data_IF_809217657054
#
_entry.id   IF_809217657054
#
_cell.length_a   1.000
_cell.length_b   1.000
_cell.length_c   1.000
_cell.angle_alpha   90.00
_cell.angle_beta   90.00
_cell.angle_gamma   90.00
#
_symmetry.space_group_name_H-M   'P 1'
#
loop_
_entity.id
_entity.type
_entity.pdbx_description
1 polymer ?
#
# COMPACT_ATOMS: atom_id res chain seq x y z
N UNK A 1 -0.11 -6.17 6.53
CA UNK A 1 -0.59 -6.06 5.29
C UNK A 1 -2.34 -6.75 5.43
N UNK A 2 -2.89 -6.33 4.81
CA UNK A 2 -4.34 -6.47 4.60
C UNK A 2 -4.74 -6.90 3.33
N UNK A 3 -3.89 -7.30 2.08
CA UNK A 3 -4.51 -7.61 0.90
C UNK A 3 -5.24 -8.77 1.06
N UNK A 4 -5.15 -9.97 1.77
CA UNK A 4 -6.09 -11.18 2.28
C UNK A 4 -7.64 -10.15 1.96
N UNK A 5 -8.04 -9.23 2.63
CA UNK A 5 -9.38 -8.87 2.41
C UNK A 5 -9.74 -8.34 1.12
N UNK A 6 -8.99 -8.36 0.28
CA UNK A 6 -9.37 -8.31 -1.15
C UNK A 6 -9.82 -9.08 -2.02
N UNK A 7 -11.13 -9.20 -3.02
CA UNK A 7 -11.09 -9.87 -3.98
C UNK A 7 -10.16 -10.84 -4.61
N UNK A 8 -9.76 -11.99 -5.21
CA UNK A 8 -9.04 -12.58 -6.06
C UNK A 8 -8.36 -11.61 -6.97
N UNK A 9 -9.13 -10.86 -7.69
CA UNK A 9 -9.30 -9.96 -8.58
C UNK A 9 -8.78 -8.98 -8.38
N UNK A 10 -9.13 -8.20 -7.33
CA UNK A 10 -7.95 -6.64 -6.55
C UNK A 10 -6.70 -7.45 -6.31
N UNK A 11 -6.13 -8.63 -5.71
CA UNK A 11 -5.20 -9.06 -5.43
C UNK A 11 -4.03 -9.34 -6.61
N UNK A 12 -4.72 -9.76 -7.82
CA UNK A 12 -3.91 -9.88 -9.37
C UNK A 12 -3.71 -8.43 -9.83
N UNK A 13 -4.56 -7.32 -9.74
CA UNK A 13 -4.58 -5.71 -9.98
C UNK A 13 -3.46 -5.43 -8.98
N UNK A 14 -3.55 -5.19 -7.99
CA UNK A 14 -2.87 -5.37 -7.18
C UNK A 14 -0.95 -5.43 -7.33
N UNK A 15 -0.73 -6.62 -7.72
CA UNK A 15 0.14 -6.91 -8.19
C UNK A 15 0.56 -6.40 -9.69
N UNK A 16 -0.14 -6.44 -10.62
CA UNK A 16 -0.29 -5.54 -11.59
C UNK A 16 0.11 -4.14 -10.73
N UNK A 17 -0.46 -3.04 -10.19
CA UNK A 17 0.06 -1.91 -9.77
C UNK A 17 1.98 -2.30 -8.97
N UNK A 18 1.89 -2.87 -8.48
CA UNK A 18 3.18 -2.61 -7.63
C UNK A 18 4.33 -2.87 -9.24
N UNK A 19 4.11 -4.03 -10.05
CA UNK A 19 5.00 -3.92 -11.20
C UNK A 19 5.15 -2.37 -11.93
N UNK A 20 4.05 -1.90 -12.04
CA UNK A 20 3.88 -0.24 -12.59
C UNK A 20 4.93 1.01 -11.96
N UNK A 21 4.71 0.45 -10.66
CA UNK A 21 5.56 1.66 -9.63
C UNK A 21 6.94 1.55 -9.95
N UNK A 22 6.97 0.10 -9.79
CA UNK A 22 8.53 -0.17 -9.33
C UNK A 22 9.63 -0.49 -10.92
N UNK A 23 8.73 -0.33 -12.20
CA UNK A 23 9.34 -0.28 -13.43
C UNK A 23 11.20 -0.62 -13.66
N UNK A 24 11.77 -0.61 -13.58
CA UNK A 24 12.94 -1.01 -13.36
C UNK A 24 13.94 -1.05 -12.47
N UNK A 25 13.79 -0.02 -11.41
CA UNK A 25 14.63 0.13 -10.88
C UNK A 25 13.94 -0.07 -9.30
N UNK A 26 14.06 -1.43 -8.71
CA UNK A 26 13.74 -2.31 -7.34
C UNK A 26 15.05 -2.20 -6.88
N UNK A 27 14.97 -1.63 -5.92
CA UNK A 27 16.11 -2.04 -4.56
C UNK A 27 15.74 -3.24 -3.27
N UNK A 28 16.48 -3.55 -2.69
CA UNK A 28 16.05 -4.82 -1.54
C UNK A 28 15.04 -4.83 -0.65
N UNK A 29 15.33 -3.45 -0.04
CA UNK A 29 13.60 -3.44 0.21
C UNK A 29 12.65 -3.44 -0.22
N UNK A 30 12.15 -2.71 -1.31
CA UNK A 30 10.97 -3.01 -2.29
C UNK A 30 11.13 -4.30 -2.41
N UNK A 31 12.29 -5.59 -2.83
CA UNK A 31 12.12 -6.46 -3.58
C UNK A 31 11.82 -7.41 -2.18
N UNK A 32 12.11 -7.46 -0.90
CA UNK A 32 11.13 -7.96 0.09
C UNK A 32 10.13 -8.00 0.38
N UNK A 33 9.81 -6.72 0.48
CA UNK A 33 8.32 -6.32 0.54
C UNK A 33 6.96 -6.94 -0.26
N UNK A 34 7.63 -6.73 -1.47
CA UNK A 34 7.30 -7.48 -3.39
C UNK A 34 7.03 -8.97 -2.41
N UNK A 35 8.10 -9.58 -1.98
CA UNK A 35 7.80 -10.84 -1.80
C UNK A 35 6.94 -11.31 -0.54
N UNK A 36 7.24 -10.25 0.34
CA UNK A 36 6.15 -10.59 1.59
C UNK A 36 4.40 -10.21 1.08
N UNK A 37 4.15 -9.48 0.13
CA UNK A 37 2.76 -9.38 -0.50
C UNK A 37 2.52 -10.57 -1.29
N UNK A 38 3.39 -11.28 -1.92
CA UNK A 38 2.97 -12.83 -2.71
C UNK A 38 2.84 -13.64 -1.91
N UNK A 39 3.28 -13.50 -0.63
CA UNK A 39 3.62 -14.82 0.71
C UNK A 39 2.08 -14.49 1.10
N UNK A 40 1.60 -13.46 1.44
CA UNK A 40 0.52 -12.82 1.78
C UNK A 40 -0.73 -13.20 1.01
N UNK A 41 -0.68 -13.07 -0.21
CA UNK A 41 -1.39 -13.76 -1.67
C UNK A 41 -1.29 -15.09 -1.57
N UNK A 42 -0.54 -16.00 -1.53
CA UNK A 42 -0.10 -17.19 -2.16
C UNK A 42 -1.20 -17.68 -3.04
N UNK A 43 -1.21 -16.65 -4.00
CA UNK A 43 -1.18 -16.42 -5.61
C UNK A 43 0.04 -16.79 -6.26
N UNK A 44 -0.06 -17.62 -7.10
CA UNK A 44 0.85 -18.30 -8.28
C UNK A 44 0.29 -17.19 -9.24
N UNK A 45 0.97 -15.98 -9.06
CA UNK A 45 0.73 -15.00 -10.49
C UNK A 45 2.05 -14.23 -10.69
N UNK A 46 1.66 -14.09 -11.83
CA UNK A 46 2.92 -12.90 -12.88
C UNK A 46 2.00 -11.92 -13.12
N UNK A 47 2.39 -10.34 -12.73
CA UNK A 47 1.91 -9.33 -13.19
C UNK A 47 1.79 -9.46 -14.96
N UNK A 48 0.28 -8.81 -15.36
CA UNK A 48 0.13 -9.07 -16.50
C UNK A 48 0.48 -7.47 -17.11
N UNK A 49 0.99 -7.47 -18.59
CA UNK A 49 1.54 -6.24 -19.34
C UNK A 49 0.53 -5.22 -19.20
N UNK A 50 -0.71 -5.44 -18.06
CA UNK A 50 -1.74 -4.03 -18.40
C UNK A 50 -1.13 -2.84 -18.18
N UNK A 51 -1.97 -1.64 -19.11
CA UNK A 51 -1.31 -0.70 -18.40
C UNK A 51 -2.20 0.02 -16.97
N UNK A 52 -1.96 1.36 -16.62
CA UNK A 52 -2.56 1.77 -15.50
C UNK A 52 -4.13 1.87 -15.49
N UNK A 53 -4.71 2.71 -16.42
CA UNK A 53 -5.70 2.73 -17.14
C UNK A 53 -7.03 1.16 -16.79
N UNK A 54 -6.25 0.07 -17.71
CA UNK A 54 -6.82 -1.15 -17.21
C UNK A 54 -6.57 -1.93 -15.94
N UNK A 55 -5.67 -1.48 -14.96
CA UNK A 55 -5.68 -2.39 -13.89
C UNK A 55 -6.60 -0.93 -12.64
N UNK A 56 -6.42 0.30 -13.11
CA UNK A 56 -7.55 0.72 -12.08
C UNK A 56 -8.72 0.66 -12.71
N UNK A 57 -9.70 0.44 -13.76
CA UNK A 57 -10.97 -0.09 -14.10
C UNK A 57 -11.22 -1.24 -13.50
N UNK A 58 -10.44 -2.48 -12.70
CA UNK A 58 -10.99 -3.35 -11.79
C UNK A 58 -11.53 -2.66 -10.53
N UNK A 59 -10.79 -1.29 -10.29
CA UNK A 59 -10.94 -0.60 -8.71
C UNK A 59 -12.58 -0.21 -9.01
N UNK A 60 -13.16 0.44 -10.18
CA UNK A 60 -14.18 1.35 -10.01
C UNK A 60 -15.27 1.16 -9.53
N UNK A 61 -15.92 -0.04 -9.09
CA UNK A 61 -16.55 -0.48 -8.55
C UNK A 61 -16.61 -1.34 -6.86
N UNK A 62 -15.18 -1.37 -6.56
CA UNK A 62 -14.48 -1.90 -5.60
C UNK A 62 -15.58 -0.55 -4.19
N UNK A 63 -15.51 -1.32 -3.13
CA UNK A 63 -15.45 -0.90 -1.75
C UNK A 63 -14.45 0.27 -2.18
N UNK A 64 -15.05 1.42 -0.81
CA UNK A 64 -13.97 2.62 -0.26
C UNK A 64 -13.01 2.20 0.12
N UNK A 65 -13.56 1.15 1.50
CA UNK A 65 -12.36 0.24 1.98
C UNK A 65 -11.43 -0.68 1.49
N UNK A 66 -11.62 -1.33 0.13
CA UNK A 66 -10.77 -2.23 -0.90
C UNK A 66 -9.89 -0.55 -1.01
N UNK A 67 -10.35 0.10 -1.75
CA UNK A 67 -9.11 1.00 -2.32
C UNK A 67 -8.31 1.70 -1.54
N UNK A 68 -9.08 1.77 -0.07
CA UNK A 68 -8.05 2.29 0.61
C UNK A 68 -6.84 1.18 1.14
N UNK A 69 -7.27 0.53 1.33
CA UNK A 69 -6.33 -0.94 0.90
C UNK A 69 -5.66 -1.08 0.10
N UNK A 70 -5.70 -1.09 -1.18
CA UNK A 70 -4.89 -0.95 -2.32
C UNK A 70 -4.05 0.32 -1.89
N UNK A 71 -4.46 1.64 -1.58
CA UNK A 71 -3.32 3.01 -1.73
C UNK A 71 -3.02 2.62 -0.43
N UNK A 72 -2.82 2.20 1.09
CA UNK A 72 -2.10 1.73 2.32
C UNK A 72 -1.00 1.17 1.74
N UNK A 73 -1.53 0.21 1.44
CA UNK A 73 -0.20 -1.09 0.77
C UNK A 73 0.84 -0.39 -0.54
N UNK A 74 0.31 0.37 -1.52
CA UNK A 74 1.30 0.76 -2.41
C UNK A 74 1.60 2.10 -1.64
N UNK A 75 1.16 3.05 -1.00
CA UNK A 75 1.84 3.45 -0.10
C UNK A 75 3.28 3.38 1.09
N UNK A 76 2.66 2.12 1.36
CA UNK A 76 3.85 0.97 2.16
C UNK A 76 5.30 0.90 0.94
N UNK A 77 5.03 0.57 0.27
CA UNK A 77 5.68 -0.19 -1.23
C UNK A 77 6.56 1.38 -0.96
N UNK A 78 5.99 2.60 -1.67
CA UNK A 78 6.62 3.78 -2.02
C UNK A 78 7.62 4.63 -0.69
N UNK A 79 7.64 4.06 0.20
CA UNK A 79 8.18 4.53 1.35
C UNK A 79 9.20 3.38 1.76
N UNK A 80 9.15 2.15 1.78
CA UNK A 80 9.77 1.37 2.74
C UNK A 80 11.18 1.39 2.73
N UNK A 81 11.45 2.00 1.68
CA UNK A 81 13.34 2.66 1.45
C UNK A 81 13.68 3.81 1.57
N UNK A 82 12.39 4.56 2.57
CA UNK A 82 12.94 5.97 3.23
C UNK A 82 13.08 6.79 1.81
N UNK A 83 13.01 6.74 0.40
CA UNK A 83 13.35 7.45 -0.32
C UNK A 83 12.12 8.00 -1.24
N UNK A 84 11.29 8.97 -0.79
CA UNK A 84 9.69 8.87 -1.97
C UNK A 84 9.94 9.85 -2.88
N UNK A 85 10.63 9.67 -3.83
CA UNK A 85 10.83 10.04 -5.29
C UNK A 85 9.56 10.68 -5.99
N UNK A 86 9.79 11.49 -6.93
CA UNK A 86 9.03 11.76 -8.01
C UNK A 86 7.70 11.72 -8.68
N UNK A 87 8.72 10.08 -9.21
CA UNK A 87 7.89 9.51 -10.14
C UNK A 87 6.77 8.97 -9.17
N UNK A 88 7.16 8.34 -8.10
CA UNK A 88 6.42 7.87 -6.84
C UNK A 88 5.28 8.14 -6.50
N UNK A 89 5.91 9.50 -6.39
CA UNK A 89 5.03 10.78 -5.70
C UNK A 89 3.78 11.02 -6.73
N UNK A 90 4.17 11.08 -8.01
CA UNK A 90 3.35 11.52 -9.21
C UNK A 90 2.33 10.09 -9.48
N UNK A 91 3.02 8.98 -9.71
CA UNK A 91 2.08 7.49 -8.88
C UNK A 91 1.22 7.35 -7.80
N UNK A 92 1.36 7.79 -6.57
CA UNK A 92 0.63 7.64 -5.68
C UNK A 92 -0.39 8.86 -5.47
N UNK A 93 -0.45 9.61 -6.33
CA UNK A 93 -1.26 10.94 -6.58
C UNK A 93 -2.39 10.53 -7.75
N UNK A 94 -1.69 9.46 -8.42
CA UNK A 94 -2.51 9.39 -9.79
C UNK A 94 -3.93 8.20 -9.62
N UNK A 95 -3.16 7.44 -8.58
CA UNK A 95 -3.96 6.38 -7.50
C UNK A 95 -4.68 7.17 -6.64
N UNK A 96 -4.46 7.95 -5.70
CA UNK A 96 -5.17 8.39 -5.45
C UNK A 96 -6.67 9.40 -6.06
N UNK A 97 -6.06 10.22 -6.84
CA UNK A 97 -7.21 10.70 -7.79
C UNK A 97 -8.34 9.61 -8.17
N UNK A 98 -7.75 8.49 -8.91
CA UNK A 98 -8.64 7.18 -9.46
C UNK A 98 -9.24 6.71 -8.39
N UNK A 99 -9.17 6.54 -7.07
CA UNK A 99 -10.10 6.01 -5.86
C UNK A 99 -10.49 6.55 -5.20
N UNK A 100 -10.59 8.41 -5.64
CA UNK A 100 -10.97 9.54 -4.45
C UNK A 100 -10.74 9.53 -3.20
N UNK A 101 -9.55 9.42 -2.76
CA UNK A 101 -9.10 8.82 -1.79
C UNK A 101 -8.83 10.65 -1.43
N UNK A 102 -9.30 10.82 0.16
CA UNK A 102 -9.65 12.29 0.48
C UNK A 102 -8.22 12.47 1.20
N UNK A 103 -7.95 13.99 1.13
CA UNK A 103 -6.61 14.23 1.91
C UNK A 103 -6.25 14.28 3.52
N UNK A 104 -7.43 14.12 4.23
CA UNK A 104 -7.62 13.28 5.50
C UNK A 104 -7.02 11.90 5.38
N UNK A 105 -7.74 11.38 4.46
CA UNK A 105 -7.32 10.03 4.51
C UNK A 105 -5.36 9.41 3.96
N UNK A 106 -5.07 9.83 3.05
CA UNK A 106 -3.69 10.37 3.03
C UNK A 106 -2.89 10.61 4.16
N UNK A 107 -3.59 11.70 4.95
CA UNK A 107 -2.39 12.40 5.76
C UNK A 107 -2.44 11.29 6.70
N UNK A 108 -3.39 10.60 6.81
CA UNK A 108 -3.27 9.60 7.84
C UNK A 108 -2.56 8.63 7.71
N UNK A 109 -2.57 8.01 6.41
CA UNK A 109 -1.55 7.21 6.01
C UNK A 109 -0.46 7.42 6.14
N UNK A 110 -0.20 8.55 5.66
CA UNK A 110 1.42 9.00 5.68
C UNK A 110 2.33 9.91 6.52
N UNK A 111 1.08 9.77 7.76
CA UNK A 111 1.65 10.37 9.32
C UNK A 111 2.01 8.73 9.91
N UNK A 112 0.73 7.48 9.40
CA UNK A 112 1.10 6.39 9.85
C UNK A 112 2.61 5.48 10.05
N UNK A 113 2.73 5.48 8.41
CA UNK A 113 3.81 5.13 8.04
C UNK A 113 5.22 6.01 8.50
N UNK A 114 4.89 7.25 8.70
CA UNK A 114 6.09 8.22 9.35
C UNK A 114 6.39 7.89 11.16
N UNK A 115 5.42 7.21 11.64
CA UNK A 115 5.16 6.67 12.90
C UNK A 115 5.95 5.48 12.94
N UNK A 116 5.65 4.76 12.32
CA UNK A 116 6.02 3.27 12.27
C UNK A 116 7.97 3.42 12.01
N UNK A 117 8.39 4.21 11.45
CA UNK A 117 9.50 4.61 10.66
C UNK A 117 10.23 4.92 12.07
N UNK A 118 9.63 6.06 12.56
CA UNK A 118 10.14 6.67 13.94
C UNK A 118 10.58 5.54 15.29
N UNK A 119 9.33 4.85 14.99
CA UNK A 119 9.55 3.30 15.98
C UNK A 119 10.83 2.45 15.35
N UNK A 120 10.88 2.33 14.54
CA UNK A 120 12.24 1.44 14.39
C UNK A 120 13.57 2.11 14.56
N UNK A 121 13.39 3.48 14.65
CA UNK A 121 14.53 4.05 14.90
C UNK A 121 15.00 4.68 16.27
N UNK A 122 14.21 4.11 17.00
CA UNK A 122 14.12 4.61 18.54
C UNK A 122 14.85 2.97 19.70
N UNK A 123 15.79 3.14 20.27
CA UNK A 123 16.32 2.30 21.14
C UNK A 123 15.68 1.70 22.37
N UNK A 124 14.71 2.56 22.84
CA UNK A 124 14.24 2.39 23.88
C UNK A 124 12.60 2.37 24.12
N UNK A 125 11.79 1.52 22.94
CA UNK A 125 10.40 1.22 22.91
C UNK A 125 9.93 -0.05 23.65
N UNK A 126 8.59 0.44 24.45
CA UNK A 126 7.94 -1.43 24.41
C UNK A 126 7.52 -1.49 23.45
N UNK A 127 7.95 -2.30 22.53
CA UNK A 127 7.52 -3.33 21.21
C UNK A 127 5.95 -3.87 21.39
N UNK A 128 5.83 -4.20 22.56
CA UNK A 128 4.48 -4.84 22.17
C UNK A 128 2.99 -3.59 22.49
N UNK A 129 3.38 -2.93 23.46
CA UNK A 129 2.39 -1.60 23.09
C UNK A 129 2.52 -0.70 22.02
N UNK A 130 3.64 -0.90 21.19
CA UNK A 130 3.14 0.46 19.76
C UNK A 130 3.19 -0.20 19.13
N UNK A 131 3.05 -1.84 18.75
CA UNK A 131 2.75 -2.85 17.55
C UNK A 131 1.41 -2.44 17.89
N UNK A 132 0.87 -2.67 18.93
CA UNK A 132 -0.93 -3.33 18.68
C UNK A 132 -1.76 -1.72 19.17
N UNK A 133 -1.01 -0.80 19.26
CA UNK A 133 -1.49 0.84 18.97
C UNK A 133 -1.68 0.94 17.21
N UNK A 134 -0.25 0.82 16.75
CA UNK A 134 0.01 0.79 15.44
C UNK A 134 -1.46 0.10 14.33
N UNK A 135 -1.66 -1.46 15.04
CA UNK A 135 -2.51 -2.15 13.96
C UNK A 135 -3.87 -1.12 14.49
N UNK A 136 -4.31 -0.63 15.61
CA UNK A 136 -5.42 -0.45 15.82
C UNK A 136 -5.66 0.61 14.81
N UNK A 137 -4.75 1.72 14.80
CA UNK A 137 -5.08 2.67 13.70
C UNK A 137 -5.15 2.77 12.41
N UNK A 138 -3.83 1.67 11.84
CA UNK A 138 -4.44 0.86 10.46
C UNK A 138 -5.86 -0.01 10.37
N UNK A 139 -6.11 0.11 11.28
CA UNK A 139 -7.77 -1.00 11.23
C UNK A 139 -8.52 -0.09 11.10
N UNK A 140 -8.14 0.88 11.74
CA UNK A 140 -9.16 2.59 11.85
C UNK A 140 -9.19 3.33 10.49
N UNK A 141 -8.18 3.89 9.76
CA UNK A 141 -7.96 4.44 8.78
C UNK A 141 -8.04 3.61 7.50
N UNK A 142 -8.32 2.49 7.46
CA UNK A 142 -8.80 1.15 6.18
C UNK A 142 -10.91 1.59 6.50
N UNK A 143 -11.04 1.37 7.54
CA UNK A 143 -12.65 1.05 8.68
C UNK A 143 -13.19 2.45 8.43
N UNK A 144 -12.65 3.27 8.22
CA UNK A 144 -13.17 5.56 8.15
C UNK A 144 -14.13 5.78 6.96
N UNK A 145 -14.65 4.66 6.57
CA UNK A 145 -15.03 4.81 4.96
C UNK A 145 -16.81 4.42 5.09
N UNK A 146 -17.07 3.29 6.52
CA UNK A 146 -18.24 3.26 6.65
C UNK A 146 -19.48 3.93 6.47
#
# INVERSE_FOLDING_TARGET
MFLSKLSVKEQKSFLDLVEIINDENINAEEENLIAEYKEELGLDYTPSKKNYDEVISTYKNSSKENKVIVYFELMGLALCDGNYEADEKTFMENVKKSFEISYDIENRVFNWFAAVKKLYDETEIDWVSAIGRLEREAEDIISMLK
#
